data_IF_244098877334
#
_entry.id   IF_244098877334
#
_cell.length_a   1.000
_cell.length_b   1.000
_cell.length_c   1.000
_cell.angle_alpha   90.00
_cell.angle_beta   90.00
_cell.angle_gamma   90.00
#
_symmetry.space_group_name_H-M   'P 1'
#
loop_
_entity.id
_entity.type
_entity.pdbx_description
1 polymer ?
#
# COMPACT_ATOMS: atom_id res chain seq x y z
N UNK A 1 5.56 -0.39 27.96
CA UNK A 1 6.85 -0.18 27.19
C UNK A 1 7.14 1.06 27.50
N UNK A 2 8.46 1.67 26.94
CA UNK A 2 8.33 3.23 26.64
C UNK A 2 8.47 2.49 25.15
N UNK A 3 8.01 3.82 23.93
CA UNK A 3 8.72 3.83 22.51
C UNK A 3 10.34 3.73 22.22
N UNK A 4 10.94 3.58 23.30
CA UNK A 4 12.53 4.11 22.96
C UNK A 4 13.20 2.15 22.85
N UNK A 5 12.27 1.74 23.96
CA UNK A 5 12.55 0.16 24.12
C UNK A 5 12.24 -0.60 22.73
N UNK A 6 11.28 0.18 22.31
CA UNK A 6 10.71 -1.11 20.90
C UNK A 6 11.82 -0.21 19.72
N UNK A 7 11.97 0.55 19.75
CA UNK A 7 13.00 1.19 18.72
C UNK A 7 14.24 0.27 18.95
N UNK A 8 14.60 -0.53 19.98
CA UNK A 8 16.03 -1.48 19.86
C UNK A 8 15.36 -2.73 20.07
N UNK A 9 14.09 -3.09 19.93
CA UNK A 9 13.86 -4.41 19.58
C UNK A 9 14.23 -5.40 18.70
N UNK A 10 14.47 -6.66 19.08
CA UNK A 10 15.28 -7.34 17.79
C UNK A 10 14.01 -7.31 16.48
N UNK A 11 13.11 -7.17 17.13
CA UNK A 11 11.55 -7.23 15.94
C UNK A 11 12.01 -5.36 14.87
N UNK A 12 12.26 -4.70 15.21
CA UNK A 12 12.15 -3.38 15.06
C UNK A 12 13.74 -3.59 13.93
N UNK A 13 14.84 -4.28 14.14
CA UNK A 13 15.99 -4.50 13.93
C UNK A 13 15.78 -5.51 12.81
N UNK A 14 14.96 -5.78 13.28
CA UNK A 14 15.16 -7.11 11.50
C UNK A 14 14.09 -6.48 10.14
N UNK A 15 13.38 -5.52 11.10
CA UNK A 15 12.18 -4.97 9.99
C UNK A 15 13.04 -3.67 9.62
N UNK A 16 14.03 -2.74 10.34
CA UNK A 16 14.48 -1.68 9.68
C UNK A 16 16.20 -2.86 8.36
N UNK A 17 16.62 -3.91 8.82
CA UNK A 17 17.98 -4.73 7.80
C UNK A 17 16.90 -4.66 6.69
N UNK A 18 15.89 -4.95 6.34
CA UNK A 18 14.74 -5.39 5.10
C UNK A 18 14.55 -4.39 4.60
N UNK A 19 14.29 -3.06 5.55
CA UNK A 19 14.13 -1.70 4.76
C UNK A 19 15.23 -1.10 3.98
N UNK A 20 16.55 -1.30 4.93
CA UNK A 20 17.82 -0.89 4.16
C UNK A 20 17.81 -1.68 3.33
N UNK A 21 18.31 -2.70 3.16
CA UNK A 21 18.28 -3.68 2.00
C UNK A 21 17.53 -3.07 0.70
N UNK A 22 16.30 -2.97 0.98
CA UNK A 22 15.49 -2.65 0.42
C UNK A 22 15.98 -1.01 -0.78
N UNK A 23 16.66 -0.68 0.27
CA UNK A 23 16.95 0.82 -0.28
C UNK A 23 18.19 0.96 -0.95
N UNK A 24 19.25 0.26 0.19
CA UNK A 24 20.74 0.00 -0.69
C UNK A 24 21.03 -0.86 -1.34
N UNK A 25 20.39 -2.07 -1.95
CA UNK A 25 20.95 -3.05 -2.38
C UNK A 25 19.89 -3.26 -3.73
N UNK A 26 19.00 -2.58 -4.23
CA UNK A 26 17.63 -2.59 -4.96
C UNK A 26 17.70 -3.84 -5.87
N UNK A 27 18.21 -3.85 -6.60
CA UNK A 27 18.41 -5.09 -8.01
C UNK A 27 18.49 -6.20 -7.13
N UNK A 28 19.02 -6.26 -5.66
CA UNK A 28 19.57 -7.67 -4.93
C UNK A 28 18.63 -7.80 -3.96
N UNK A 29 17.58 -6.87 -3.74
CA UNK A 29 16.93 -7.05 -3.00
C UNK A 29 15.39 -7.87 -3.27
N UNK A 30 14.94 -8.44 -2.64
CA UNK A 30 13.25 -9.09 -3.12
C UNK A 30 12.37 -8.21 -2.76
N UNK A 31 12.33 -7.22 -2.04
CA UNK A 31 11.09 -6.89 -1.70
C UNK A 31 11.43 -5.76 -2.99
N UNK A 32 12.46 -4.94 -3.41
CA UNK A 32 12.62 -4.04 -4.74
C UNK A 32 11.90 -4.44 -5.55
N UNK A 33 12.65 -5.62 -5.89
CA UNK A 33 12.38 -6.83 -6.69
C UNK A 33 11.10 -6.95 -6.89
N UNK A 34 10.19 -6.98 -6.28
CA UNK A 34 8.57 -7.56 -6.02
C UNK A 34 8.12 -6.45 -6.59
N UNK A 35 8.07 -5.23 -5.74
CA UNK A 35 7.52 -4.44 -6.00
C UNK A 35 7.30 -3.64 -7.69
N UNK A 36 8.81 -3.85 -8.40
CA UNK A 36 8.87 -3.58 -9.54
C UNK A 36 8.55 -4.48 -10.44
N UNK A 37 8.25 -6.01 -10.13
CA UNK A 37 7.54 -6.79 -10.95
C UNK A 37 5.62 -6.28 -10.61
N UNK A 38 5.83 -6.34 -9.23
CA UNK A 38 4.02 -5.67 -9.44
C UNK A 38 3.66 -4.75 -10.65
N UNK A 39 4.56 -3.61 -10.75
CA UNK A 39 4.19 -2.05 -11.48
C UNK A 39 4.12 -2.57 -12.83
N UNK A 40 4.95 -3.43 -13.12
CA UNK A 40 4.63 -3.88 -14.20
C UNK A 40 3.75 -4.89 -14.66
N UNK A 41 3.26 -5.35 -13.64
CA UNK A 41 2.56 -6.52 -14.10
C UNK A 41 1.01 -5.69 -14.58
N UNK A 42 1.00 -4.36 -13.61
CA UNK A 42 -0.38 -3.72 -13.74
C UNK A 42 -0.15 -2.60 -14.52
N UNK A 43 1.07 -2.16 -15.08
CA UNK A 43 1.30 -1.33 -16.47
C UNK A 43 1.17 -0.26 -15.50
N UNK A 44 1.70 0.21 -14.37
CA UNK A 44 2.14 1.35 -13.26
C UNK A 44 3.14 2.00 -13.42
N UNK A 45 4.27 1.28 -14.36
CA UNK A 45 5.54 2.37 -13.47
C UNK A 45 5.54 3.66 -13.88
N UNK A 46 4.87 4.11 -14.89
CA UNK A 46 5.13 5.60 -14.84
C UNK A 46 4.04 6.18 -13.94
N UNK A 47 3.72 5.54 -13.59
CA UNK A 47 2.29 6.15 -12.77
C UNK A 47 2.75 6.23 -10.83
N UNK A 48 3.18 5.30 -10.59
CA UNK A 48 4.21 4.76 -9.23
C UNK A 48 5.37 5.36 -9.05
N UNK A 49 5.65 5.50 -8.03
CA UNK A 49 7.58 5.32 -7.79
C UNK A 49 7.57 4.07 -6.59
N UNK A 50 8.36 3.57 -6.54
CA UNK A 50 8.81 2.80 -6.41
C UNK A 50 9.16 2.94 -4.79
N UNK A 51 10.27 3.90 -4.45
CA UNK A 51 10.60 4.67 -3.47
C UNK A 51 9.20 5.08 -2.63
N UNK A 52 8.63 5.89 -3.16
CA UNK A 52 7.24 5.76 -2.39
C UNK A 52 6.24 5.13 -1.58
N UNK A 53 6.41 3.62 -2.58
CA UNK A 53 5.34 2.64 -1.93
C UNK A 53 5.88 1.94 -0.93
N UNK A 54 7.82 2.10 -1.02
CA UNK A 54 8.45 0.99 -0.18
C UNK A 54 8.22 2.24 0.78
N UNK A 55 8.41 3.24 1.08
CA UNK A 55 8.38 4.33 2.08
C UNK A 55 7.25 4.24 2.86
N UNK A 56 5.68 4.43 2.37
CA UNK A 56 4.57 3.98 2.84
C UNK A 56 4.72 2.48 3.38
N UNK A 57 5.18 1.34 2.78
CA UNK A 57 5.22 0.19 3.55
C UNK A 57 6.14 0.48 4.41
N UNK A 58 7.00 1.30 4.81
CA UNK A 58 8.15 1.50 5.75
C UNK A 58 7.77 2.00 7.11
N UNK A 59 6.38 2.93 6.43
CA UNK A 59 5.67 3.24 8.03
C UNK A 59 4.85 2.83 8.36
N UNK A 60 3.60 1.90 7.38
CA UNK A 60 3.05 0.80 8.01
C UNK A 60 3.49 0.03 8.69
N UNK A 61 4.83 -0.64 8.67
CA UNK A 61 5.27 -1.52 9.72
C UNK A 61 6.10 -0.98 11.24
N UNK A 62 6.26 0.16 10.96
CA UNK A 62 7.25 1.13 12.05
C UNK A 62 5.99 1.32 12.75
N UNK A 63 4.35 1.82 12.10
CA UNK A 63 3.70 1.77 13.43
C UNK A 63 2.94 0.49 13.77
N UNK A 64 2.97 -0.23 12.93
CA UNK A 64 2.79 -2.03 13.46
C UNK A 64 3.39 -2.51 14.12
N UNK A 65 4.90 -2.39 14.56
CA UNK A 65 5.78 -2.18 15.59
C UNK A 65 5.70 -1.58 17.03
N UNK A 66 5.31 -0.13 16.66
CA UNK A 66 5.04 0.45 17.64
C UNK A 66 4.14 0.27 18.51
N UNK A 67 2.81 -0.36 17.90
CA UNK A 67 1.85 -0.96 18.62
C UNK A 67 1.98 -2.03 19.57
N UNK A 68 2.96 -2.80 18.90
CA UNK A 68 3.69 -3.78 20.28
C UNK A 68 3.06 -4.84 19.17
N UNK A 69 2.80 -5.34 17.97
CA UNK A 69 2.49 -6.19 17.38
C UNK A 69 4.32 -6.77 16.61
N UNK A 70 4.39 -8.15 16.44
CA UNK A 70 5.41 -8.53 16.53
C UNK A 70 5.18 -8.50 14.38
N UNK A 71 6.44 -8.62 13.80
CA UNK A 71 6.13 -8.95 12.48
C UNK A 71 7.60 -9.92 12.34
N UNK A 72 6.81 -11.20 12.33
CA UNK A 72 7.97 -12.13 12.46
C UNK A 72 8.52 -12.72 11.13
N UNK A 73 8.15 -12.26 9.75
CA UNK A 73 8.93 -12.26 8.69
C UNK A 73 8.60 -10.57 7.66
N UNK A 74 9.91 -9.91 8.13
CA UNK A 74 10.12 -8.80 7.59
C UNK A 74 9.82 -9.05 6.15
N UNK A 75 10.08 -9.85 5.32
CA UNK A 75 10.71 -9.34 3.83
C UNK A 75 9.07 -9.85 3.27
N UNK A 76 8.22 -10.65 3.79
CA UNK A 76 6.95 -11.55 3.07
C UNK A 76 5.81 -10.14 3.48
N UNK A 77 6.38 -9.77 4.90
CA UNK A 77 5.39 -9.47 5.06
C UNK A 77 5.33 -7.60 4.80
N UNK A 78 6.60 -6.57 4.26
CA UNK A 78 6.80 -5.83 3.36
C UNK A 78 6.26 -6.03 2.22
N UNK A 79 6.76 -6.63 1.43
CA UNK A 79 6.14 -7.03 0.29
C UNK A 79 4.31 -7.61 0.07
N UNK A 80 3.74 -7.94 0.89
CA UNK A 80 1.97 -8.18 1.00
C UNK A 80 1.78 -6.39 1.02
N UNK A 81 2.18 -5.56 2.33
CA UNK A 81 2.02 -4.36 2.37
C UNK A 81 2.14 -3.47 0.98
N UNK A 82 3.18 -4.03 0.60
CA UNK A 82 3.85 -2.91 -0.44
C UNK A 82 2.58 -2.98 -1.98
N UNK A 83 2.29 -4.87 -1.76
CA UNK A 83 1.25 -5.24 -3.23
C UNK A 83 0.06 -4.37 -2.60
N UNK A 84 -0.63 -4.33 -1.39
CA UNK A 84 -1.51 -3.96 -0.75
C UNK A 84 -2.13 -2.25 -1.16
N UNK A 85 -0.80 -1.49 -1.27
CA UNK A 85 -0.43 -0.35 -0.94
C UNK A 85 -0.74 -0.04 -2.67
N UNK A 86 -0.46 -0.74 -3.40
CA UNK A 86 -0.41 -0.75 -4.90
C UNK A 86 -1.86 -0.82 -5.87
N UNK A 87 -2.65 -2.31 -5.06
CA UNK A 87 -3.86 -2.30 -5.18
C UNK A 87 -4.88 -1.17 -4.57
N UNK A 88 -4.77 -0.34 -3.63
CA UNK A 88 -5.01 0.80 -2.38
C UNK A 88 -4.95 2.05 -4.02
N UNK A 89 -3.62 2.70 -4.43
CA UNK A 89 -3.77 3.10 -5.62
C UNK A 89 -4.19 2.77 -6.84
N UNK A 90 -4.53 1.39 -7.52
CA UNK A 90 -5.46 1.52 -8.79
C UNK A 90 -6.71 1.69 -8.01
N UNK A 91 -6.93 0.97 -7.04
CA UNK A 91 -8.98 1.52 -6.40
C UNK A 91 -9.43 2.77 -6.43
N UNK A 92 -8.33 3.84 -6.38
CA UNK A 92 -8.46 5.19 -6.12
C UNK A 92 -8.61 5.77 -7.28
N UNK A 93 -7.36 5.41 -8.12
CA UNK A 93 -7.56 5.80 -9.76
C UNK A 93 -8.53 5.56 -10.80
N UNK A 94 -9.44 3.93 -10.12
CA UNK A 94 -10.78 3.74 -10.57
C UNK A 94 -11.87 4.61 -9.91
N UNK A 95 -11.85 4.92 -8.80
CA UNK A 95 -12.67 5.37 -8.51
C UNK A 95 -13.08 7.26 -8.74
N UNK A 96 -12.01 7.29 -8.87
CA UNK A 96 -11.80 8.80 -9.50
C UNK A 96 -11.86 8.99 -10.77
N UNK A 97 -11.82 7.90 -11.50
CA UNK A 97 -11.70 8.06 -13.03
C UNK A 97 -13.38 7.94 -13.16
N UNK A 98 -14.17 6.90 -12.17
CA UNK A 98 -15.15 7.00 -12.12
C UNK A 98 -15.83 7.86 -11.70
N UNK A 99 -16.03 9.00 -10.93
CA UNK A 99 -16.56 9.93 -10.74
C UNK A 99 -16.08 11.16 -11.40
N UNK A 100 -15.08 11.12 -12.17
CA UNK A 100 -15.22 12.08 -13.24
C UNK A 100 -15.50 11.94 -15.06
N UNK A 101 -16.08 10.90 -14.95
CA UNK A 101 -16.63 10.62 -16.30
C UNK A 101 -18.21 11.15 -16.02
N UNK A 102 -18.97 10.96 -14.67
CA UNK A 102 -20.17 11.74 -14.33
C UNK A 102 -19.91 12.99 -14.38
N UNK A 103 -19.01 13.85 -13.88
CA UNK A 103 -18.88 14.83 -14.25
C UNK A 103 -18.88 15.83 -15.30
N UNK A 104 -17.56 15.25 -16.23
CA UNK A 104 -17.48 15.53 -17.54
C UNK A 104 -18.41 15.37 -18.91
N UNK A 105 -19.45 14.29 -18.66
CA UNK A 105 -20.43 14.05 -19.37
C UNK A 105 -21.95 14.89 -19.21
N UNK A 106 -21.75 15.85 -18.15
CA UNK A 106 -23.28 16.58 -17.76
C UNK A 106 -24.37 15.66 -17.64
N UNK A 107 -24.33 14.41 -17.72
CA UNK A 107 -26.03 13.75 -18.04
C UNK A 107 -26.50 13.46 -16.90
N UNK A 108 -26.61 14.60 -16.21
CA UNK A 108 -27.83 15.09 -14.92
C UNK A 108 -29.25 13.89 -15.03
N UNK A 109 -29.07 13.84 -16.28
CA UNK A 109 -31.01 13.44 -16.36
C UNK A 109 -31.34 11.77 -16.32
N UNK A 110 -29.92 10.88 -15.98
CA UNK A 110 -29.67 9.56 -16.48
C UNK A 110 -29.26 8.76 -15.06
N UNK A 111 -29.34 9.56 -13.74
CA UNK A 111 -29.59 9.07 -12.62
C UNK A 111 -30.57 8.48 -11.88
N UNK A 112 -31.26 7.48 -12.94
CA UNK A 112 -31.86 6.07 -12.93
C UNK A 112 -32.28 5.73 -11.42
N UNK A 113 -33.20 6.07 -9.98
CA UNK A 113 -33.28 6.17 -8.95
C UNK A 113 -34.12 4.86 -8.71
N UNK A 114 -33.61 3.91 -8.74
CA UNK A 114 -33.65 2.25 -8.52
C UNK A 114 -32.43 1.82 -8.23
N UNK A 115 -31.87 1.27 -6.81
CA UNK A 115 -32.18 -0.02 -6.17
C UNK A 115 -31.29 0.33 -4.82
N UNK A 116 -32.43 0.69 -3.75
CA UNK A 116 -31.94 0.58 -2.48
C UNK A 116 -32.55 0.94 -1.46
N UNK A 117 -34.06 0.66 -1.31
CA UNK A 117 -35.21 0.86 -0.12
C UNK A 117 -35.33 -1.01 0.30
N UNK A 118 -34.70 -0.86 1.10
CA UNK A 118 -35.50 -2.54 2.01
C UNK A 118 -36.43 -1.08 2.73
N UNK A 119 -37.39 -2.04 2.58
CA UNK A 119 -38.62 -1.42 3.54
C UNK A 119 -38.67 -2.19 4.44
N UNK A 120 -38.11 -1.51 6.12
CA UNK A 120 -38.44 -2.24 7.71
C UNK A 120 -39.66 -1.71 7.88
N UNK A 121 -40.89 -2.05 8.03
CA UNK A 121 -41.79 -2.30 8.76
C UNK A 121 -42.92 -2.17 7.72
#
# INVERSE_FOLDING_TARGET
MQTQDLLKSPNRQKFDAVVDSSWNQKENSEVYTFIKRQLQYFNLEQELDIGQILFEGCLRGVSKIESGQDIQDPSDWLKATCFYIILEHIRITYVYSSFDWELTTGNWDQASPTHAMGTYN
#
